data_IF_597975139817
#
_entry.id   IF_597975139817
#
_cell.length_a   1.000
_cell.length_b   1.000
_cell.length_c   1.000
_cell.angle_alpha   90.00
_cell.angle_beta   90.00
_cell.angle_gamma   90.00
#
_symmetry.space_group_name_H-M   'P 1'
#
loop_
_entity.id
_entity.type
_entity.pdbx_description
1 polymer ?
#
# COMPACT_ATOMS: atom_id res chain seq x y z
N UNK A 1 5.90 -20.55 14.76
CA UNK A 1 5.71 -19.58 13.89
C UNK A 1 4.68 -18.52 13.84
N UNK A 2 4.06 -17.38 14.03
CA UNK A 2 2.90 -16.93 14.24
C UNK A 2 2.47 -17.08 12.85
N UNK A 3 1.34 -16.82 12.02
CA UNK A 3 0.71 -17.09 11.04
C UNK A 3 0.11 -15.44 11.30
N UNK A 4 0.40 -14.47 10.27
CA UNK A 4 0.02 -13.40 10.03
C UNK A 4 -1.63 -13.44 10.21
N UNK A 5 -2.45 -12.73 11.47
CA UNK A 5 -3.55 -12.93 10.88
C UNK A 5 -4.10 -11.63 9.79
N UNK A 6 -4.24 -12.10 8.52
CA UNK A 6 -5.17 -11.14 7.44
C UNK A 6 -6.84 -10.32 8.50
N UNK A 7 -6.28 -9.37 9.33
CA UNK A 7 -7.36 -8.97 9.92
C UNK A 7 -8.01 -8.25 9.19
N UNK A 8 -9.41 -8.76 8.08
CA UNK A 8 -10.12 -8.18 7.16
C UNK A 8 -10.93 -7.57 7.68
N UNK A 9 -11.51 -6.43 6.90
CA UNK A 9 -12.76 -6.21 7.15
C UNK A 9 -13.71 -6.08 6.46
N UNK A 10 -14.85 -5.91 6.20
CA UNK A 10 -16.11 -6.25 5.18
C UNK A 10 -16.64 -5.04 4.42
N UNK A 11 -16.64 -4.28 3.61
CA UNK A 11 -16.92 -3.09 3.10
C UNK A 11 -18.09 -3.38 1.93
N UNK A 12 -19.58 -2.94 2.07
CA UNK A 12 -20.66 -2.75 1.77
C UNK A 12 -21.09 -1.92 1.12
N UNK A 13 -21.06 -1.18 -0.50
CA UNK A 13 -21.46 -0.39 -0.36
C UNK A 13 -22.19 -0.40 -1.99
N UNK A 14 -23.76 0.19 -2.07
CA UNK A 14 -24.50 0.69 -2.64
C UNK A 14 -24.12 0.72 -4.08
N UNK A 15 -24.13 0.02 -5.22
CA UNK A 15 -23.41 0.42 -6.75
C UNK A 15 -24.64 0.00 -7.82
N UNK A 16 -24.68 1.36 -8.76
CA UNK A 16 -25.20 1.18 -9.64
C UNK A 16 -25.46 -0.44 -10.68
N UNK A 17 -26.14 -0.74 -11.05
CA UNK A 17 -26.09 -2.26 -11.47
C UNK A 17 -25.21 -2.09 -12.84
N UNK A 18 -25.14 -1.25 -13.88
CA UNK A 18 -23.69 -0.83 -14.73
C UNK A 18 -22.58 -0.71 -14.22
N UNK A 19 -22.36 -0.68 -12.94
CA UNK A 19 -21.09 -0.72 -12.27
C UNK A 19 -20.45 -2.02 -12.28
N UNK A 20 -21.73 -3.01 -11.44
CA UNK A 20 -22.06 -4.64 -11.00
C UNK A 20 -21.13 -5.01 -12.32
N UNK A 21 -22.07 -4.48 -13.25
CA UNK A 21 -21.66 -5.66 -14.66
C UNK A 21 -20.02 -5.46 -15.05
N UNK A 22 -19.71 -4.24 -14.85
CA UNK A 22 -18.46 -3.45 -15.32
C UNK A 22 -17.19 -4.22 -14.79
N UNK A 23 -17.68 -4.44 -13.04
CA UNK A 23 -17.00 -5.06 -11.72
C UNK A 23 -16.45 -6.90 -12.54
N UNK A 24 -17.78 -7.17 -12.75
CA UNK A 24 -18.56 -8.48 -13.25
C UNK A 24 -16.83 -8.97 -14.31
N UNK A 25 -17.24 -8.14 -15.30
CA UNK A 25 -16.69 -7.90 -16.81
C UNK A 25 -14.97 -8.04 -16.15
N UNK A 26 -14.60 -7.39 -15.64
CA UNK A 26 -13.24 -6.78 -15.10
C UNK A 26 -12.58 -7.78 -14.35
N UNK A 27 -13.32 -8.14 -13.52
CA UNK A 27 -12.89 -9.92 -12.53
C UNK A 27 -12.60 -10.81 -13.52
N UNK A 28 -13.70 -11.20 -14.57
CA UNK A 28 -13.58 -12.22 -15.93
C UNK A 28 -12.12 -12.00 -16.54
N UNK A 29 -11.99 -10.95 -16.72
CA UNK A 29 -10.78 -10.35 -17.75
C UNK A 29 -9.42 -9.97 -17.18
N UNK A 30 -9.36 -10.37 -15.75
CA UNK A 30 -7.91 -10.40 -15.13
C UNK A 30 -7.95 -11.54 -14.02
N UNK A 31 -9.17 -12.50 -14.58
CA UNK A 31 -8.75 -13.36 -13.59
C UNK A 31 -9.06 -13.34 -12.15
N UNK A 32 -9.44 -12.66 -11.69
CA UNK A 32 -9.74 -12.11 -10.37
C UNK A 32 -10.71 -11.94 -10.08
N UNK A 33 -11.20 -12.66 -8.64
CA UNK A 33 -12.42 -11.82 -7.63
C UNK A 33 -13.25 -10.62 -8.07
N UNK A 34 -14.51 -10.52 -7.43
CA UNK A 34 -14.61 -9.24 -8.08
C UNK A 34 -14.33 -8.53 -6.81
N UNK A 35 -13.80 -9.01 -5.73
CA UNK A 35 -13.31 -8.06 -4.55
C UNK A 35 -11.82 -7.41 -4.78
N UNK A 36 -11.11 -8.71 -5.28
CA UNK A 36 -9.68 -8.17 -5.55
C UNK A 36 -10.03 -7.13 -6.61
N UNK A 37 -10.91 -7.03 -7.40
CA UNK A 37 -10.58 -5.91 -8.31
C UNK A 37 -11.08 -4.79 -8.02
N UNK A 38 -12.66 -4.41 -6.90
CA UNK A 38 -12.95 -3.68 -6.27
C UNK A 38 -11.95 -3.09 -5.06
N UNK A 39 -11.16 -4.08 -5.10
CA UNK A 39 -9.69 -3.52 -3.48
C UNK A 39 -8.83 -2.79 -4.36
N UNK A 40 -8.53 -3.52 -5.47
CA UNK A 40 -7.56 -2.46 -6.59
C UNK A 40 -7.86 -1.41 -7.32
N UNK A 41 -8.94 -1.14 -7.31
CA UNK A 41 -9.49 0.24 -8.05
C UNK A 41 -9.42 1.22 -6.56
N UNK A 42 -9.97 0.80 -5.43
CA UNK A 42 -9.97 1.44 -4.33
C UNK A 42 -8.47 2.14 -3.87
N UNK A 43 -7.65 1.22 -3.90
CA UNK A 43 -6.15 1.28 -3.63
C UNK A 43 -5.82 2.37 -4.64
N UNK A 44 -6.24 2.22 -6.10
CA UNK A 44 -5.47 3.09 -6.90
C UNK A 44 -5.98 4.34 -7.05
N UNK A 45 -7.44 4.68 -6.51
CA UNK A 45 -8.12 6.07 -6.48
C UNK A 45 -8.06 6.31 -5.19
N UNK A 46 -7.82 6.16 -3.97
CA UNK A 46 -7.34 6.51 -2.95
C UNK A 46 -6.17 6.81 -2.73
N UNK A 47 -5.62 6.40 -3.68
CA UNK A 47 -4.11 6.55 -3.85
C UNK A 47 -3.40 5.44 -2.75
N UNK A 48 -2.51 4.70 -2.86
CA UNK A 48 -1.80 4.21 -2.10
C UNK A 48 -0.90 5.42 -1.64
N UNK A 49 -0.70 5.61 -0.11
CA UNK A 49 -0.10 6.69 0.66
C UNK A 49 1.01 5.53 0.88
N UNK A 50 1.96 6.05 -0.85
CA UNK A 50 3.49 5.69 -0.69
C UNK A 50 3.61 6.91 0.18
N UNK A 51 4.08 6.09 1.52
CA UNK A 51 4.81 7.19 2.61
C UNK A 51 6.36 7.46 1.56
N UNK A 52 5.84 8.89 0.72
CA UNK A 52 6.90 9.34 -0.51
C UNK A 52 8.16 9.76 0.97
N UNK A 53 7.58 10.04 2.45
CA UNK A 53 8.63 10.55 3.40
C UNK A 53 9.38 9.14 3.50
N UNK A 54 9.27 7.64 3.53
CA UNK A 54 9.58 6.46 3.67
C UNK A 54 10.40 5.97 2.25
N UNK A 55 9.98 7.19 1.40
CA UNK A 55 10.49 6.35 -0.45
C UNK A 55 11.86 7.53 -0.27
N UNK A 56 11.83 8.98 -0.31
CA UNK A 56 12.82 9.85 0.11
C UNK A 56 13.87 8.92 1.06
N UNK A 57 13.51 8.56 2.78
CA UNK A 57 14.65 7.85 3.28
C UNK A 57 15.13 7.22 2.80
N UNK A 58 14.79 6.33 2.34
CA UNK A 58 15.49 4.98 1.60
C UNK A 58 16.28 5.23 -0.07
N UNK A 59 16.04 6.36 -0.14
CA UNK A 59 16.78 7.22 -1.40
C UNK A 59 17.62 7.85 -0.87
N UNK A 60 17.55 8.76 0.04
CA UNK A 60 19.06 9.37 1.10
C UNK A 60 19.80 8.24 1.18
N UNK A 61 19.58 7.30 2.22
CA UNK A 61 20.76 6.50 2.17
C UNK A 61 21.26 5.43 1.09
N UNK A 62 20.96 5.43 0.18
CA UNK A 62 20.78 5.12 -1.05
C UNK A 62 22.64 5.96 -1.63
N UNK A 63 22.17 7.41 -1.73
CA UNK A 63 22.09 8.21 -2.23
C UNK A 63 23.87 8.69 -1.36
N UNK A 64 23.62 8.53 -0.09
CA UNK A 64 24.71 8.61 0.95
C UNK A 64 26.26 7.81 0.25
N UNK A 65 27.13 8.29 -0.05
CA UNK A 65 28.17 7.51 -0.19
C UNK A 65 29.61 7.55 1.10
N UNK A 66 28.97 8.31 1.74
CA UNK A 66 29.90 8.26 3.06
C UNK A 66 29.16 7.55 4.57
N UNK A 67 30.21 6.47 5.06
CA UNK A 67 29.83 5.72 5.88
C UNK A 67 29.03 6.38 7.46
N UNK A 68 29.79 7.68 7.85
CA UNK A 68 28.93 8.31 8.86
C UNK A 68 27.69 9.35 8.99
N UNK A 69 27.62 9.50 7.43
CA UNK A 69 25.93 9.99 6.86
C UNK A 69 25.19 8.99 7.11
N UNK A 70 25.66 7.36 6.70
CA UNK A 70 24.27 6.68 6.69
C UNK A 70 24.06 6.43 8.01
N UNK A 71 24.82 6.62 9.51
CA UNK A 71 25.01 6.16 10.44
C UNK A 71 24.08 7.42 11.28
N UNK A 72 24.07 8.10 11.10
CA UNK A 72 23.19 9.65 11.48
C UNK A 72 22.12 9.76 10.91
N UNK A 73 21.35 9.01 9.75
CA UNK A 73 20.65 8.81 9.08
C UNK A 73 19.74 7.34 9.90
N UNK A 74 20.13 6.85 10.31
CA UNK A 74 19.56 5.62 11.09
C UNK A 74 19.28 5.84 12.39
N UNK A 75 20.15 6.82 13.64
CA UNK A 75 19.87 7.41 14.61
C UNK A 75 18.59 7.77 14.45
N UNK A 76 18.16 8.91 13.76
CA UNK A 76 17.11 9.66 13.32
C UNK A 76 15.80 9.11 12.90
N UNK A 77 15.98 8.23 12.51
CA UNK A 77 14.88 7.17 11.88
C UNK A 77 14.45 6.38 13.20
N UNK A 78 15.16 6.09 14.56
CA UNK A 78 14.78 5.20 14.60
C UNK A 78 14.17 5.97 16.36
N UNK A 79 14.43 7.28 16.57
CA UNK A 79 14.17 7.98 17.42
C UNK A 79 12.50 8.85 17.07
N UNK A 80 12.23 8.52 16.22
CA UNK A 80 10.94 8.80 15.32
C UNK A 80 10.07 8.01 15.27
N UNK A 81 10.43 6.03 15.29
CA UNK A 81 9.47 5.52 15.41
C UNK A 81 9.14 5.44 17.20
N UNK A 82 9.13 5.81 18.18
CA UNK A 82 9.32 5.97 19.49
C UNK A 82 8.39 6.72 20.68
N UNK A 83 7.49 7.74 19.61
CA UNK A 83 6.84 9.12 20.27
C UNK A 83 5.64 8.30 19.78
#
# INVERSE_FOLDING_TARGET
MARPKNESTVLTIRVPAPLDRQLAKEARRRRMTRSEVARSILESGLGRRVDLASEARRQSRLVSRRRSERDALAFTGAAADGG
#
